data_IF_429643163432
#
_entry.id   IF_429643163432
#
_cell.length_a   1.000
_cell.length_b   1.000
_cell.length_c   1.000
_cell.angle_alpha   90.00
_cell.angle_beta   90.00
_cell.angle_gamma   90.00
#
_symmetry.space_group_name_H-M   'P 1'
#
loop_
_entity.id
_entity.type
_entity.pdbx_description
1 polymer ?
#
# COMPACT_ATOMS: atom_id res chain seq x y z
N UNK A 1 7.82 -9.51 -15.06
CA UNK A 1 7.45 -8.04 -15.25
C UNK A 1 6.07 -7.51 -15.95
N UNK A 2 5.38 -8.41 -15.91
CA UNK A 2 3.85 -8.22 -16.47
C UNK A 2 2.88 -7.20 -14.84
N UNK A 3 3.49 -7.07 -13.71
CA UNK A 3 3.22 -6.23 -12.93
C UNK A 3 3.36 -4.76 -13.01
N UNK A 4 4.60 -4.56 -13.86
CA UNK A 4 4.95 -3.17 -13.81
C UNK A 4 3.99 -2.02 -14.27
N UNK A 5 4.44 -0.80 -14.31
CA UNK A 5 3.41 0.15 -14.54
C UNK A 5 2.33 0.25 -13.87
N UNK A 6 0.95 -0.82 -14.06
CA UNK A 6 -0.08 -0.76 -13.91
C UNK A 6 -0.40 -0.88 -12.28
N UNK A 7 -1.95 -0.21 -12.62
CA UNK A 7 -2.51 0.13 -11.27
C UNK A 7 -3.41 -0.70 -10.46
N UNK A 8 -3.39 -1.63 -9.15
CA UNK A 8 -3.90 -2.53 -8.49
C UNK A 8 -4.62 -1.86 -7.71
N UNK A 9 -6.21 -1.75 -7.71
CA UNK A 9 -7.05 -1.58 -6.74
C UNK A 9 -7.21 -2.39 -5.66
N UNK A 10 -7.63 -2.52 -4.08
CA UNK A 10 -7.82 -3.38 -3.31
C UNK A 10 -9.01 -3.82 -3.63
N UNK A 11 -9.12 -5.31 -4.14
CA UNK A 11 -10.37 -5.68 -4.09
C UNK A 11 -10.90 -6.48 -2.88
N UNK A 12 -9.85 -7.06 -2.09
CA UNK A 12 -10.43 -8.02 -1.02
C UNK A 12 -8.95 -8.07 0.24
N UNK A 13 -9.32 -8.15 1.08
CA UNK A 13 -8.02 -8.46 2.38
C UNK A 13 -8.71 -9.82 3.37
N UNK A 14 -7.87 -10.31 4.04
CA UNK A 14 -8.17 -11.31 5.01
C UNK A 14 -7.26 -11.06 6.21
N UNK A 15 -8.00 -11.25 7.29
CA UNK A 15 -7.78 -10.85 8.66
C UNK A 15 -6.57 -9.32 8.64
N UNK A 16 -7.00 -8.40 8.09
CA UNK A 16 -6.53 -6.84 7.90
C UNK A 16 -7.10 -6.40 9.14
N UNK A 17 -8.11 -6.59 9.14
CA UNK A 17 -8.55 -5.82 10.88
C UNK A 17 -7.67 -6.63 12.37
N UNK A 18 -7.75 -7.80 12.31
CA UNK A 18 -6.93 -8.29 13.23
C UNK A 18 -5.07 -7.93 13.30
N UNK A 19 -4.83 -7.73 11.78
CA UNK A 19 -3.51 -7.28 11.64
C UNK A 19 -3.33 -5.75 12.12
N UNK A 20 -4.41 -4.83 11.66
CA UNK A 20 -4.07 -3.57 12.32
C UNK A 20 -4.46 -3.31 13.59
N UNK A 21 -5.10 -4.45 14.65
CA UNK A 21 -5.03 -4.38 16.06
C UNK A 21 -3.77 -4.57 16.44
N UNK A 22 -3.24 -5.45 15.96
CA UNK A 22 -1.73 -6.05 16.26
C UNK A 22 -0.57 -4.77 16.22
N UNK A 23 -0.84 -4.13 15.14
CA UNK A 23 -0.21 -2.81 15.32
C UNK A 23 -0.55 -1.75 16.80
N UNK A 24 0.48 -1.17 17.29
CA UNK A 24 0.36 -0.14 18.29
C UNK A 24 -0.39 1.27 17.47
N UNK A 25 -1.24 1.43 16.82
CA UNK A 25 -2.08 2.61 16.56
C UNK A 25 -2.75 3.19 17.10
N UNK A 26 -2.38 4.55 17.26
CA UNK A 26 -3.56 5.33 17.57
C UNK A 26 -5.36 4.96 17.20
N UNK A 27 -6.29 4.74 17.81
CA UNK A 27 -7.54 4.39 17.40
C UNK A 27 -7.81 5.15 15.93
N UNK A 28 -7.54 6.85 16.09
CA UNK A 28 -7.88 7.16 15.15
C UNK A 28 -7.45 6.73 13.42
N UNK A 29 -5.92 6.12 13.51
CA UNK A 29 -5.20 5.65 12.44
C UNK A 29 -5.38 4.16 12.66
N UNK A 30 -6.19 3.52 13.41
CA UNK A 30 -6.29 2.23 12.81
C UNK A 30 -7.54 2.37 11.79
N UNK A 31 -9.02 2.88 12.51
CA UNK A 31 -10.07 3.56 11.67
C UNK A 31 -9.78 3.97 10.41
N UNK A 32 -8.94 4.80 10.14
CA UNK A 32 -8.31 5.19 8.90
C UNK A 32 -8.34 4.22 8.00
N UNK A 33 -7.08 3.32 8.53
CA UNK A 33 -6.23 1.82 7.88
C UNK A 33 -7.87 1.18 7.23
N UNK A 34 -8.33 0.78 8.30
CA UNK A 34 -9.93 -0.03 8.19
C UNK A 34 -10.86 0.78 7.05
N UNK A 35 -11.24 1.56 7.11
CA UNK A 35 -11.92 2.46 6.06
C UNK A 35 -11.68 2.23 4.89
N UNK A 36 -9.76 2.28 4.59
CA UNK A 36 -9.33 3.11 3.37
C UNK A 36 -9.62 1.72 2.49
N UNK A 37 -9.45 2.03 0.97
CA UNK A 37 -9.03 0.66 -0.44
C UNK A 37 -8.08 1.79 -1.01
N UNK A 38 -6.66 1.43 -0.53
CA UNK A 38 -5.56 2.21 -1.26
C UNK A 38 -5.52 1.35 -2.83
N UNK A 39 -5.10 2.20 -3.75
CA UNK A 39 -4.50 1.47 -4.87
C UNK A 39 -3.04 1.62 -4.85
N UNK A 40 -2.52 0.49 -5.65
CA UNK A 40 -0.89 -0.01 -5.66
C UNK A 40 -0.31 0.12 -7.17
N UNK A 41 0.38 0.84 -7.50
CA UNK A 41 1.77 1.55 -8.46
C UNK A 41 2.63 0.95 -8.34
N UNK A 42 3.90 -0.17 -9.22
CA UNK A 42 4.77 -0.86 -8.93
C UNK A 42 5.69 0.07 -10.07
N UNK A 43 6.52 0.72 -10.24
CA UNK A 43 7.56 1.14 -11.34
C UNK A 43 8.66 0.89 -11.26
N UNK A 44 9.31 -0.16 -12.21
CA UNK A 44 10.86 0.16 -12.10
C UNK A 44 11.83 1.07 -12.96
N UNK A 45 12.70 1.98 -12.10
CA UNK A 45 13.26 3.29 -12.60
C UNK A 45 14.71 2.26 -12.85
N UNK A 46 15.05 2.09 -14.05
CA UNK A 46 16.75 1.54 -14.13
C UNK A 46 16.49 0.27 -13.11
N UNK A 47 17.86 0.53 -12.42
CA UNK A 47 18.16 -0.95 -11.12
C UNK A 47 17.53 -0.46 -9.77
N UNK A 48 16.17 0.62 -9.62
CA UNK A 48 15.30 0.75 -8.84
C UNK A 48 13.96 0.59 -8.72
N UNK A 49 12.84 0.63 -7.83
CA UNK A 49 11.37 0.14 -8.10
C UNK A 49 11.25 1.28 -7.38
N UNK A 50 9.96 2.28 -7.93
CA UNK A 50 8.60 3.03 -7.01
C UNK A 50 8.02 2.07 -6.53
N UNK A 51 6.99 1.48 -5.27
CA UNK A 51 5.93 1.60 -5.14
C UNK A 51 5.37 2.51 -4.64
N UNK A 52 4.30 2.68 -5.12
CA UNK A 52 3.14 4.12 -4.90
C UNK A 52 1.64 3.09 -4.40
N UNK A 53 2.07 3.38 -3.01
CA UNK A 53 0.71 3.06 -2.15
C UNK A 53 -0.66 4.70 -1.84
N UNK A 54 -1.73 4.73 -2.51
CA UNK A 54 -2.42 6.00 -2.68
C UNK A 54 -4.15 5.95 -2.89
N UNK A 55 -4.82 6.48 -2.14
CA UNK A 55 -5.98 6.89 -2.17
C UNK A 55 -6.44 8.28 -1.98
N UNK A 56 -7.59 8.23 -1.76
CA UNK A 56 -7.77 9.95 -1.60
C UNK A 56 -7.36 10.76 -0.01
N UNK A 57 -7.13 9.63 0.90
CA UNK A 57 -6.59 10.08 2.22
C UNK A 57 -5.22 10.08 2.57
N UNK A 58 -4.59 9.16 1.64
CA UNK A 58 -2.67 9.23 1.47
C UNK A 58 -2.45 9.17 0.29
N UNK A 59 -0.98 9.37 -0.03
CA UNK A 59 -0.06 8.95 -1.09
C UNK A 59 1.42 8.99 -0.23
N UNK A 60 1.68 7.59 -0.71
CA UNK A 60 2.62 6.88 0.14
C UNK A 60 3.83 6.42 -1.08
N UNK A 61 5.34 7.00 -1.30
CA UNK A 61 6.07 6.37 -2.09
C UNK A 61 7.25 5.80 -1.24
N UNK A 62 7.53 4.70 -2.27
CA UNK A 62 8.49 3.77 -1.09
C UNK A 62 9.66 3.47 -2.67
N UNK A 63 11.03 3.80 -2.48
CA UNK A 63 11.81 3.63 -3.42
C UNK A 63 12.28 2.48 -2.68
N UNK A 64 12.93 1.49 -3.94
CA UNK A 64 14.35 0.59 -3.55
C UNK A 64 14.85 0.00 -4.25
N UNK A 65 16.05 -0.70 -4.05
CA UNK A 65 16.56 -2.04 -4.90
C UNK A 65 16.05 -3.08 -4.48
N UNK A 66 16.24 -3.96 -5.62
CA UNK A 66 16.17 -5.01 -5.45
C UNK A 66 17.48 -6.03 -4.69
N UNK A 67 17.81 -6.55 -3.74
CA UNK A 67 18.58 -7.02 -3.06
C UNK A 67 19.25 -8.18 -3.74
#
# INVERSE_FOLDING_TARGET
MSFLGKVYDLERNENFEEYIKSLDLSAETADLFLKTKPSIKLVKNGDTYTLTSFCNEFRKELKFKSG
#
